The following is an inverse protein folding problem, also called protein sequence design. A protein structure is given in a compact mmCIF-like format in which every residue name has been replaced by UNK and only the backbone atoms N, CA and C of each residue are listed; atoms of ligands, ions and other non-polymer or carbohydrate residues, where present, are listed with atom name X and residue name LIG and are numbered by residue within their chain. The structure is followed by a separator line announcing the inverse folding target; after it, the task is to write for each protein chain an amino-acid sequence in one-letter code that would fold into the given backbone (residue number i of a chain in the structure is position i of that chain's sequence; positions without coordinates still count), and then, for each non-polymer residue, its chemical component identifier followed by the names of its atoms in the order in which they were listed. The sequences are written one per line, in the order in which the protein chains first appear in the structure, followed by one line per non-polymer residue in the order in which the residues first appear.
data_IF_568887046800
#
_entry.id   IF_568887046800
#
_cell.length_a   1.000
_cell.length_b   1.000
_cell.length_c   1.000
_cell.angle_alpha   90.00
_cell.angle_beta   90.00
_cell.angle_gamma   90.00
#
_symmetry.space_group_name_H-M   'P 1'
#
loop_
_entity.id
_entity.type
_entity.pdbx_description
1 polymer ?
#
# COMPACT_ATOMS: atom_id res chain seq x y z
N UNK A 1 -0.65 14.91 -24.16
CA UNK A 1 -0.32 13.60 -23.61
C UNK A 1 -1.29 12.83 -22.42
N UNK A 2 -1.37 11.54 -22.52
CA UNK A 2 -2.47 10.80 -21.40
C UNK A 2 -1.70 11.30 -20.03
N UNK A 3 -2.34 11.25 -19.01
CA UNK A 3 -2.10 10.94 -17.70
C UNK A 3 -1.39 9.57 -17.92
N UNK A 4 -0.47 9.34 -17.23
CA UNK A 4 0.01 8.02 -16.99
C UNK A 4 0.62 7.37 -15.58
N UNK A 5 0.60 9.14 -14.40
CA UNK A 5 1.14 9.10 -13.20
C UNK A 5 -0.12 9.53 -12.53
N UNK A 6 -1.14 9.25 -11.30
CA UNK A 6 -1.97 9.98 -10.21
C UNK A 6 -1.29 10.22 -9.04
N UNK A 7 -1.41 10.83 -8.49
CA UNK A 7 -0.86 11.63 -7.00
C UNK A 7 -2.29 11.82 -6.23
N UNK A 8 -2.92 11.54 -4.86
CA UNK A 8 -3.83 11.78 -4.12
C UNK A 8 -3.67 11.55 -3.32
N UNK A 9 -4.33 12.80 -2.02
CA UNK A 9 -4.70 12.62 -0.68
C UNK A 9 -5.41 11.95 -0.53
N UNK A 10 -5.39 11.21 0.59
CA UNK A 10 -6.91 10.05 0.71
C UNK A 10 -6.67 10.05 2.51
N UNK A 11 -8.06 10.57 2.82
CA UNK A 11 -8.20 10.85 4.14
C UNK A 11 -8.79 8.96 5.21
N UNK A 12 -7.92 8.86 5.71
CA UNK A 12 -7.85 7.77 7.04
C UNK A 12 -8.06 8.41 8.11
N UNK A 13 -9.72 8.54 8.54
CA UNK A 13 -9.65 9.02 9.75
C UNK A 13 -9.32 10.39 9.70
N UNK A 14 -8.89 11.16 10.75
CA UNK A 14 -8.02 11.93 10.81
C UNK A 14 -7.09 12.40 10.63
N UNK A 15 -6.70 11.62 9.60
CA UNK A 15 -5.22 11.54 9.02
C UNK A 15 -5.27 11.49 7.08
N UNK A 16 -3.59 11.96 6.58
CA UNK A 16 -4.02 11.86 5.42
C UNK A 16 -2.71 11.23 5.09
N UNK A 17 -3.31 10.22 4.23
CA UNK A 17 -2.43 9.31 3.19
C UNK A 17 -2.12 9.41 1.95
N UNK A 18 -0.61 8.89 0.92
CA UNK A 18 -0.50 9.21 0.01
C UNK A 18 -1.21 8.49 -0.81
N UNK A 19 -1.74 8.30 -1.79
CA UNK A 19 -1.53 7.71 -2.66
C UNK A 19 -0.96 7.54 -4.09
N UNK A 20 -0.73 6.62 -4.95
CA UNK A 20 0.27 6.71 -6.05
C UNK A 20 -0.08 5.84 -6.84
N UNK A 21 -0.66 6.40 -8.37
CA UNK A 21 -0.90 4.81 -9.32
C UNK A 21 -0.49 5.50 -10.15
N UNK A 22 0.87 4.34 -10.75
CA UNK A 22 1.17 4.79 -12.14
C UNK A 22 0.71 3.63 -13.19
N UNK A 23 0.31 4.03 -14.67
CA UNK A 23 -0.25 3.19 -15.34
C UNK A 23 0.54 2.43 -16.01
N UNK A 24 0.92 1.15 -16.19
CA UNK A 24 1.58 0.51 -17.45
C UNK A 24 0.40 -0.01 -18.40
N UNK A 25 1.53 0.02 -19.76
CA UNK A 25 1.27 -0.55 -20.69
C UNK A 25 0.73 -1.91 -20.66
N UNK A 26 -0.42 -2.48 -21.46
CA UNK A 26 -1.31 -3.70 -21.30
C UNK A 26 -1.06 -4.18 -19.88
N UNK A 27 -1.15 -3.50 -18.55
CA UNK A 27 -0.99 -4.50 -17.21
C UNK A 27 -1.37 -3.74 -16.42
N UNK A 28 -1.89 -4.56 -14.80
CA UNK A 28 -2.51 -3.72 -14.27
C UNK A 28 -1.80 -2.04 -13.72
N UNK A 29 -2.39 -1.65 -13.28
CA UNK A 29 -1.25 -0.09 -12.65
C UNK A 29 -0.68 -0.66 -11.67
N UNK A 30 0.68 0.14 -11.15
CA UNK A 30 1.36 -0.10 -9.88
C UNK A 30 0.85 1.49 -9.27
N UNK A 31 0.46 0.71 -7.68
CA UNK A 31 -0.21 1.69 -6.95
C UNK A 31 0.73 1.52 -5.52
N UNK A 32 0.91 2.71 -5.05
CA UNK A 32 1.26 2.78 -3.42
C UNK A 32 0.14 3.58 -2.15
N UNK A 33 0.44 3.25 -1.14
CA UNK A 33 -0.34 4.46 -0.44
C UNK A 33 0.51 4.36 0.94
N UNK A 34 0.70 5.69 1.00
CA UNK A 34 2.19 5.97 1.90
C UNK A 34 1.29 6.40 3.05
N UNK A 35 1.86 6.45 4.47
CA UNK A 35 1.31 6.93 5.52
C UNK A 35 2.76 7.65 6.10
N UNK A 36 2.87 8.25 6.96
CA UNK A 36 4.01 8.76 7.92
C UNK A 36 4.58 7.95 8.35
N UNK A 37 4.24 6.45 8.54
CA UNK A 37 4.70 5.01 9.77
C UNK A 37 5.15 4.01 8.71
N UNK A 38 4.67 3.75 7.52
CA UNK A 38 5.10 3.24 6.45
C UNK A 38 4.33 2.96 5.33
N UNK A 39 4.05 2.29 4.24
CA UNK A 39 3.21 1.64 3.44
C UNK A 39 2.71 0.54 3.27
N UNK A 40 1.85 0.80 2.12
CA UNK A 40 1.02 -0.65 1.16
C UNK A 40 1.82 -0.69 -0.42
N UNK A 41 2.12 -1.54 -0.39
CA UNK A 41 1.98 -1.98 -2.08
C UNK A 41 1.54 -3.10 -2.88
N UNK A 42 1.63 -2.93 -3.79
CA UNK A 42 0.88 -4.05 -4.86
C UNK A 42 2.42 -5.01 -4.87
N UNK A 43 1.22 -5.45 -5.64
CA UNK A 43 2.40 -7.40 -6.31
C UNK A 43 3.53 -6.84 -6.96
N UNK A 44 3.74 -5.62 -7.04
CA UNK A 44 5.29 -5.39 -8.07
C UNK A 44 5.95 -5.05 -7.39
N UNK A 45 5.56 -5.03 -5.74
CA UNK A 45 7.18 -4.70 -5.24
C UNK A 45 7.47 -5.90 -4.32
N UNK A 46 8.74 -6.22 -4.10
CA UNK A 46 9.40 -7.43 -3.04
C UNK A 46 9.36 -6.63 -1.62
N UNK A 47 8.40 -7.53 -1.11
CA UNK A 47 8.51 -7.28 0.32
C UNK A 47 9.70 -7.67 1.18
N UNK A 48 10.21 -9.05 0.29
CA UNK A 48 11.61 -9.58 0.79
C UNK A 48 12.94 -8.82 0.77
N UNK A 49 13.00 -7.47 0.00
CA UNK A 49 13.71 -6.55 -0.63
C UNK A 49 13.15 -5.32 0.95
N UNK A 50 12.27 -5.40 0.74
CA UNK A 50 11.75 -4.21 1.92
C UNK A 50 11.82 -4.79 3.50
N UNK A 51 12.08 -6.39 3.65
CA UNK A 51 12.55 -6.82 4.84
C UNK A 51 13.92 -6.39 5.27
N UNK A 52 14.52 -6.37 4.54
CA UNK A 52 15.96 -6.57 4.71
C UNK A 52 16.27 -4.71 4.49
N UNK A 53 15.36 -3.93 3.92
CA UNK A 53 16.08 -2.37 3.75
C UNK A 53 15.44 -1.94 5.49
N UNK A 54 14.91 -2.80 6.20
CA UNK A 54 13.89 -2.68 7.46
C UNK A 54 13.37 -1.41 7.31
N UNK A 55 12.09 -1.58 5.94
CA UNK A 55 11.16 -0.55 6.44
C UNK A 55 9.55 -1.34 6.37
N UNK A 56 8.88 -0.35 6.78
CA UNK A 56 7.45 -0.43 7.45
C UNK A 56 6.60 -0.88 6.35
N UNK A 57 6.20 -1.85 5.45
CA UNK A 57 5.38 -2.23 4.51
C UNK A 57 4.90 -3.04 4.74
N UNK A 58 3.88 -3.17 4.27
CA UNK A 58 2.56 -4.32 3.73
C UNK A 58 2.26 -4.79 2.36
N UNK A 59 1.67 -5.58 2.12
CA UNK A 59 1.51 -6.19 0.15
C UNK A 59 0.21 -6.49 0.48
N UNK A 60 -0.77 -5.46 -0.71
CA UNK A 60 -1.81 -6.91 -1.19
C UNK A 60 -1.65 -6.91 -2.75
N UNK A 61 -2.61 -7.62 -3.19
CA UNK A 61 -2.18 -7.70 -5.01
C UNK A 61 -3.62 -8.31 -5.41
N UNK A 62 -3.79 -8.45 -6.82
CA UNK A 62 -4.74 -7.93 -7.47
C UNK A 62 -6.11 -6.64 -7.64
N UNK A 63 -4.91 -5.56 -7.19
CA UNK A 63 -4.98 -4.24 -6.92
C UNK A 63 -5.33 -3.44 -7.98
N UNK A 64 -6.34 -2.68 -8.39
CA UNK A 64 -6.41 -1.71 -9.78
C UNK A 64 -6.89 -0.12 -9.37
N UNK A 65 -7.13 0.11 -7.86
CA UNK A 65 -7.37 1.26 -7.48
C UNK A 65 -7.26 1.00 -6.36
N UNK A 66 -7.26 2.78 -5.19
CA UNK A 66 -6.98 2.88 -4.54
C UNK A 66 -7.89 2.39 -3.41
N UNK A 67 -9.53 1.95 -3.55
CA UNK A 67 -10.44 1.47 -3.03
C UNK A 67 -10.36 0.16 -3.02
N UNK A 68 -9.69 -0.35 -3.96
CA UNK A 68 -9.57 -2.03 -3.99
C UNK A 68 -8.31 -2.11 -2.86
N UNK A 69 -7.28 -1.41 -2.76
CA UNK A 69 -6.43 -1.35 -1.64
C UNK A 69 -6.77 -1.54 -0.36
N UNK A 70 -7.98 -0.65 -0.05
CA UNK A 70 -8.38 -0.39 0.65
C UNK A 70 -9.38 -2.19 1.69
N UNK A 71 -10.03 -2.21 0.13
CA UNK A 71 -10.92 -3.83 0.95
C UNK A 71 -10.04 -4.93 0.39
N UNK A 72 -8.65 -4.97 0.05
CA UNK A 72 -7.85 -5.71 -0.19
C UNK A 72 -7.62 -6.76 1.37
N UNK A 73 -7.35 -7.91 1.12
CA UNK A 73 -6.34 -8.47 2.52
C UNK A 73 -5.03 -8.64 2.39
N UNK A 74 -4.38 -7.91 3.18
CA UNK A 74 -2.83 -7.71 3.49
C UNK A 74 -2.15 -9.07 3.51
N UNK A 75 -1.94 -9.37 2.73
CA UNK A 75 -0.97 -10.69 2.05
C UNK A 75 0.67 -11.04 2.76
N UNK A 76 1.13 -9.97 2.79
CA UNK A 76 2.34 -10.02 3.48
C UNK A 76 2.61 -8.39 4.14
N UNK A 77 3.70 -8.42 5.13
CA UNK A 77 4.38 -6.93 5.79
C UNK A 77 5.28 -7.74 6.25
N UNK A 78 6.39 -6.39 6.24
CA UNK A 78 7.75 -7.15 6.74
C UNK A 78 7.28 -6.81 8.47
N UNK A 79 8.20 -6.84 9.11
CA UNK A 79 8.80 -7.28 10.26
C UNK A 79 8.30 -6.04 11.54
N UNK A 80 8.72 -5.00 10.65
CA UNK A 80 8.48 -3.51 11.02
C UNK A 80 6.60 -3.23 11.52
N UNK A 81 6.23 -3.68 10.14
CA UNK A 81 4.44 -3.27 9.59
C UNK A 81 4.26 -4.53 10.93
N UNK A 82 4.35 -5.88 11.38
CA UNK A 82 3.94 -6.67 12.01
C UNK A 82 3.88 -5.78 13.73
N UNK A 83 5.18 -5.37 13.90
CA UNK A 83 5.40 -4.69 14.87
C UNK A 83 4.00 -3.13 15.64
N UNK A 84 3.34 -3.00 14.32
CA UNK A 84 2.50 -1.88 14.34
C UNK A 84 1.54 -2.77 14.55
N UNK A 85 1.16 -3.98 14.50
CA UNK A 85 0.10 -4.62 14.65
C UNK A 85 -1.02 -5.20 13.24
N UNK A 86 -0.06 -5.00 12.42
CA UNK A 86 -0.42 -5.25 10.84
C UNK A 86 -0.02 -6.87 11.15
N UNK A 87 -1.45 -7.44 10.44
CA UNK A 87 -1.74 -8.91 10.39
C UNK A 87 -2.11 -9.43 9.18
N UNK A 88 -1.42 -10.68 8.85
CA UNK A 88 -1.52 -10.69 7.21
C UNK A 88 -3.35 -11.35 7.66
N UNK A 89 -4.06 -10.92 6.33
CA UNK A 89 -5.59 -11.33 6.49
C UNK A 89 -6.11 -10.02 6.74
N UNK A 90 -5.68 -9.01 7.33
CA UNK A 90 -6.36 -7.43 8.01
C UNK A 90 -6.90 -7.14 6.81
N UNK A 91 -7.85 -6.13 6.65
CA UNK A 91 -8.06 -5.36 5.27
C UNK A 91 -7.18 -4.03 4.94
N UNK A 92 -6.49 -3.70 4.14
CA UNK A 92 -5.88 -2.49 3.53
C UNK A 92 -6.60 -1.21 4.12
N UNK A 93 -7.66 -1.60 4.23
CA UNK A 93 -7.95 0.29 5.22
C UNK A 93 -7.68 0.56 6.86
N UNK A 94 -7.41 -1.38 7.82
CA UNK A 94 -6.90 -1.16 9.16
C UNK A 94 -5.83 -1.28 8.96
N UNK A 95 -4.84 -1.93 7.45
CA UNK A 95 -3.25 -1.36 8.24
C UNK A 95 -3.41 0.03 7.80
N UNK A 96 -3.57 0.73 7.37
CA UNK A 96 -3.74 2.11 6.60
C UNK A 96 -3.26 3.04 8.07
N UNK A 97 -4.31 2.62 8.75
CA UNK A 97 -4.91 3.35 10.40
C UNK A 97 -3.43 3.25 10.75
N UNK A 98 -2.99 2.33 10.78
CA UNK A 98 -1.62 1.76 11.44
C UNK A 98 -0.30 2.48 11.21
N UNK A 99 -0.31 3.05 9.54
CA UNK A 99 0.96 3.45 8.84
C UNK A 99 0.61 5.05 8.89
N UNK A 100 -0.52 5.76 8.77
CA UNK A 100 -1.00 6.66 8.56
C UNK A 100 -0.32 8.27 9.50
#
# INVERSE_FOLDING_TARGET
MERLIYIEKIKIDDKTVLGLKVELPDSPPLLLMVGEKGFIMCGYLNVEVAERLQVTAAMVSGVKSFQDILEAEIKAATSKARELGINLGMKGREALRKLA
#
